data_IF_676486802192
#
_entry.id   IF_676486802192
#
_cell.length_a   1.000
_cell.length_b   1.000
_cell.length_c   1.000
_cell.angle_alpha   90.00
_cell.angle_beta   90.00
_cell.angle_gamma   90.00
#
_symmetry.space_group_name_H-M   'P 1'
#
loop_
_entity.id
_entity.type
_entity.pdbx_description
1 polymer ?
#
# COMPACT_ATOMS: atom_id res chain seq x y z
N UNK A 1 -23.94 34.08 7.40
CA UNK A 1 -23.91 32.22 7.46
C UNK A 1 -25.18 31.65 7.17
N UNK A 2 -25.89 31.29 5.79
CA UNK A 2 -27.02 30.74 5.06
C UNK A 2 -27.90 29.33 6.05
N UNK A 3 -28.78 29.17 6.76
CA UNK A 3 -28.85 28.55 7.96
C UNK A 3 -30.12 27.55 7.27
N UNK A 4 -30.40 26.24 7.46
CA UNK A 4 -31.31 25.51 6.92
C UNK A 4 -33.07 26.29 7.16
N UNK A 5 -33.19 26.91 8.13
CA UNK A 5 -34.48 27.77 8.04
C UNK A 5 -34.82 28.66 6.95
N UNK A 6 -33.64 29.60 6.20
CA UNK A 6 -33.90 29.92 5.19
C UNK A 6 -34.03 29.40 4.10
N UNK A 7 -33.21 27.97 4.01
CA UNK A 7 -33.58 27.00 2.81
C UNK A 7 -35.35 26.56 3.30
N UNK A 8 -35.77 25.98 4.74
CA UNK A 8 -37.11 25.72 4.46
C UNK A 8 -38.03 26.94 4.07
N UNK A 9 -37.85 28.11 4.26
CA UNK A 9 -38.92 29.32 4.10
C UNK A 9 -38.95 29.18 2.86
N UNK A 10 -37.70 29.44 1.87
CA UNK A 10 -37.77 29.62 0.82
C UNK A 10 -38.40 28.52 -0.11
N UNK A 11 -38.04 27.45 0.15
CA UNK A 11 -38.75 25.94 -0.72
C UNK A 11 -40.34 25.81 -0.43
N UNK A 12 -41.15 26.56 0.94
CA UNK A 12 -42.00 26.55 1.33
C UNK A 12 -42.02 25.38 2.01
N UNK A 13 -41.48 25.04 3.18
CA UNK A 13 -41.64 23.88 3.51
C UNK A 13 -41.36 23.88 5.27
N UNK A 14 -41.57 23.07 6.16
CA UNK A 14 -41.08 22.98 7.89
C UNK A 14 -39.49 23.27 7.61
N UNK A 15 -38.82 23.61 8.83
CA UNK A 15 -37.35 23.15 8.97
C UNK A 15 -37.32 21.59 9.24
N UNK A 16 -37.87 20.94 9.52
CA UNK A 16 -38.04 19.26 9.23
C UNK A 16 -38.26 18.53 8.33
N UNK A 17 -38.90 19.16 7.38
CA UNK A 17 -39.42 18.69 6.19
C UNK A 17 -37.83 18.91 5.25
N UNK A 18 -37.12 20.25 5.38
CA UNK A 18 -35.91 20.45 4.78
C UNK A 18 -34.75 19.99 5.11
N UNK A 19 -34.86 19.23 6.77
CA UNK A 19 -33.76 18.50 7.17
C UNK A 19 -33.61 17.32 6.29
N UNK A 20 -35.33 16.63 6.73
CA UNK A 20 -35.74 15.37 5.92
C UNK A 20 -34.69 15.30 4.03
N UNK A 21 -35.10 16.43 3.61
CA UNK A 21 -35.44 16.19 2.38
C UNK A 21 -33.66 15.75 2.33
N UNK A 22 -32.09 16.36 2.58
CA UNK A 22 -30.92 16.30 2.96
C UNK A 22 -30.71 15.04 3.57
N UNK A 23 -31.03 14.47 4.91
CA UNK A 23 -31.03 13.45 5.03
C UNK A 23 -31.19 12.29 4.76
N UNK A 24 -32.74 12.17 4.22
CA UNK A 24 -33.14 10.79 4.00
C UNK A 24 -34.13 11.38 2.66
N UNK A 25 -33.53 11.75 1.39
CA UNK A 25 -34.07 12.16 0.11
C UNK A 25 -35.51 11.25 -0.22
N UNK A 26 -35.36 9.77 0.02
CA UNK A 26 -36.07 8.78 -0.25
C UNK A 26 -37.28 9.09 -0.03
N UNK A 27 -37.31 9.75 1.70
CA UNK A 27 -38.67 9.86 1.99
C UNK A 27 -39.40 10.77 2.37
N UNK A 28 -39.17 11.85 1.46
CA UNK A 28 -39.46 12.80 1.15
C UNK A 28 -40.13 12.89 -0.56
N UNK A 29 -41.41 13.41 -0.90
CA UNK A 29 -41.72 13.31 -2.27
C UNK A 29 -40.78 14.63 -3.26
N UNK A 30 -40.30 13.62 -4.63
CA UNK A 30 -39.60 13.98 -5.57
C UNK A 30 -39.75 16.17 -5.34
N UNK A 31 -40.88 16.35 -6.06
CA UNK A 31 -41.56 17.50 -5.96
C UNK A 31 -40.76 18.34 -4.71
N UNK A 32 -40.93 17.88 -3.43
CA UNK A 32 -40.83 18.57 -2.48
C UNK A 32 -39.83 18.79 -1.99
N UNK A 33 -38.49 17.59 -2.59
CA UNK A 33 -37.04 17.58 -2.32
C UNK A 33 -36.47 18.53 -3.58
N UNK A 34 -37.00 18.48 -5.04
CA UNK A 34 -36.63 19.19 -5.91
C UNK A 34 -36.51 20.82 -5.17
N UNK A 35 -37.70 21.25 -4.91
CA UNK A 35 -38.03 22.54 -4.41
C UNK A 35 -37.06 22.75 -3.31
N UNK A 36 -36.74 22.03 -2.30
CA UNK A 36 -35.66 22.40 -1.24
C UNK A 36 -34.22 22.03 -1.77
N UNK A 37 -33.91 21.70 -2.73
CA UNK A 37 -32.69 21.33 -3.58
C UNK A 37 -32.51 22.89 -4.25
N UNK A 38 -33.15 23.10 -5.20
CA UNK A 38 -33.23 24.54 -5.84
C UNK A 38 -33.03 25.65 -4.53
N UNK A 39 -33.80 25.40 -3.87
CA UNK A 39 -33.58 26.65 -2.78
C UNK A 39 -32.17 26.93 -2.08
N UNK A 40 -31.60 25.29 -2.04
CA UNK A 40 -30.55 25.64 -1.21
C UNK A 40 -29.34 25.82 -1.96
N UNK A 41 -29.28 25.53 -3.51
CA UNK A 41 -28.74 25.92 -4.46
C UNK A 41 -28.40 27.48 -4.59
N UNK A 42 -29.71 28.22 -4.45
CA UNK A 42 -30.11 29.45 -4.51
C UNK A 42 -29.21 30.10 -3.62
N UNK A 43 -29.51 29.73 -2.20
CA UNK A 43 -29.11 30.31 -1.16
C UNK A 43 -27.26 29.48 -1.04
N UNK A 44 -26.87 29.04 -1.27
CA UNK A 44 -25.52 28.78 -1.23
C UNK A 44 -25.54 27.75 0.15
N UNK A 45 -26.49 27.43 0.32
CA UNK A 45 -26.63 26.41 1.42
C UNK A 45 -26.17 25.03 1.22
N UNK A 46 -24.70 24.82 2.12
CA UNK A 46 -24.61 23.59 2.27
C UNK A 46 -24.45 22.80 3.31
N UNK A 47 -25.44 21.49 3.23
CA UNK A 47 -26.20 20.63 4.67
C UNK A 47 -24.70 20.64 5.44
N UNK A 48 -24.44 21.20 6.82
CA UNK A 48 -23.54 21.08 7.93
C UNK A 48 -24.01 19.50 8.50
N UNK A 49 -22.65 18.55 7.91
CA UNK A 49 -22.55 17.48 8.21
C UNK A 49 -22.41 17.11 9.85
N UNK A 50 -21.51 18.03 10.57
CA UNK A 50 -21.24 17.74 12.26
C UNK A 50 -22.92 17.66 12.65
N UNK A 51 -23.93 18.37 12.43
CA UNK A 51 -24.63 18.14 13.28
C UNK A 51 -25.89 16.99 13.08
N UNK A 52 -25.10 15.90 12.27
CA UNK A 52 -25.81 15.01 11.69
C UNK A 52 -24.77 13.88 12.04
N UNK A 53 -23.48 14.11 12.34
CA UNK A 53 -22.45 13.43 12.87
C UNK A 53 -22.30 13.17 14.65
N UNK A 54 -22.31 14.56 14.65
CA UNK A 54 -23.20 14.42 16.40
C UNK A 54 -24.37 13.82 17.26
N UNK A 55 -25.12 13.69 15.93
CA UNK A 55 -26.41 12.93 16.31
C UNK A 55 -25.91 10.87 16.17
N UNK A 56 -25.56 11.22 14.78
CA UNK A 56 -25.51 9.31 14.43
C UNK A 56 -24.09 9.01 15.09
N UNK A 57 -23.22 9.54 16.11
CA UNK A 57 -21.98 9.09 16.50
C UNK A 57 -21.14 8.62 15.09
N UNK A 58 -21.26 8.94 13.78
CA UNK A 58 -20.27 8.47 12.73
C UNK A 58 -20.20 10.00 11.78
N UNK A 59 -18.95 9.75 11.81
CA UNK A 59 -18.50 10.79 10.45
C UNK A 59 -18.70 10.18 9.14
N UNK A 60 -18.64 8.77 8.71
CA UNK A 60 -18.34 7.94 7.28
C UNK A 60 -16.57 8.49 7.08
N UNK A 61 -16.14 8.86 8.17
CA UNK A 61 -14.93 9.32 7.79
C UNK A 61 -13.84 8.16 8.42
N UNK A 62 -12.55 7.41 7.50
CA UNK A 62 -11.59 6.74 7.75
C UNK A 62 -10.49 7.25 7.63
N UNK A 63 -9.49 7.20 8.33
CA UNK A 63 -7.69 7.70 8.49
C UNK A 63 -7.23 6.46 7.79
N UNK A 64 -6.59 7.15 7.03
CA UNK A 64 -5.59 5.87 6.34
C UNK A 64 -4.11 6.46 6.34
N UNK A 65 -3.29 5.74 6.91
CA UNK A 65 -1.90 5.96 7.01
C UNK A 65 -1.03 5.12 5.98
N UNK A 66 0.13 5.37 5.42
CA UNK A 66 1.32 5.11 4.57
C UNK A 66 2.23 5.80 4.84
N UNK A 67 3.31 4.81 4.47
CA UNK A 67 4.70 5.60 4.77
C UNK A 67 5.05 7.07 4.17
N UNK A 68 4.49 6.88 2.59
CA UNK A 68 4.76 7.86 1.95
C UNK A 68 4.09 7.71 0.07
N UNK A 69 3.64 8.68 -0.63
CA UNK A 69 3.77 8.61 -1.82
C UNK A 69 4.39 8.75 -2.61
N UNK A 70 5.97 9.09 -2.73
CA UNK A 70 6.63 8.79 -3.36
C UNK A 70 6.80 7.31 -4.58
N UNK A 71 6.36 6.65 -3.38
CA UNK A 71 6.83 4.97 -3.61
C UNK A 71 5.19 4.69 -4.55
N UNK A 72 5.02 4.51 -5.99
CA UNK A 72 3.39 4.22 -6.51
C UNK A 72 2.29 3.09 -5.79
N UNK A 73 3.40 2.41 -5.15
CA UNK A 73 2.08 1.49 -4.53
C UNK A 73 1.67 1.79 -3.80
N UNK A 74 2.17 2.62 -2.50
CA UNK A 74 0.98 3.27 -1.50
C UNK A 74 -0.18 4.69 -2.27
N UNK A 75 0.49 4.90 -3.22
CA UNK A 75 -0.85 5.37 -4.43
C UNK A 75 -2.01 4.81 -5.36
N UNK A 76 -1.79 3.79 -5.52
CA UNK A 76 -2.47 2.23 -6.39
C UNK A 76 -3.03 2.17 -5.10
N UNK A 77 -2.65 1.70 -3.92
CA UNK A 77 -3.81 1.35 -2.95
C UNK A 77 -4.55 1.86 -2.24
N UNK A 78 -3.99 3.52 -1.70
CA UNK A 78 -4.74 4.13 -1.47
C UNK A 78 -6.48 4.32 -2.48
N UNK A 79 -5.41 4.64 -3.55
CA UNK A 79 -6.85 4.50 -4.76
C UNK A 79 -7.76 3.35 -5.06
N UNK A 80 -6.74 2.54 -4.48
CA UNK A 80 -8.13 1.29 -4.64
C UNK A 80 -9.05 1.39 -3.45
N UNK A 81 -8.51 1.50 -2.12
CA UNK A 81 -8.89 1.52 -0.95
C UNK A 81 -10.51 2.76 -0.91
N UNK A 82 -9.79 3.86 -2.11
CA UNK A 82 -10.90 5.14 -1.88
C UNK A 82 -12.14 4.72 -2.40
N UNK A 83 -11.80 4.07 -3.36
CA UNK A 83 -12.91 3.41 -4.40
C UNK A 83 -13.93 2.68 -3.84
N UNK A 84 -12.84 1.35 -2.96
CA UNK A 84 -13.47 0.41 -1.81
C UNK A 84 -14.54 1.23 -0.72
N UNK A 85 -14.04 2.37 -0.38
CA UNK A 85 -14.36 2.80 0.81
C UNK A 85 -15.78 3.88 0.43
N UNK A 86 -16.02 4.49 -1.15
CA UNK A 86 -16.50 5.25 -1.35
C UNK A 86 -18.12 4.29 -1.73
N UNK A 87 -17.73 3.27 -2.22
CA UNK A 87 -18.64 2.39 -2.61
C UNK A 87 -19.67 1.91 -1.81
N UNK A 88 -19.02 1.76 -0.31
CA UNK A 88 -19.58 1.81 0.93
C UNK A 88 -20.29 2.78 1.89
N UNK A 89 -20.01 4.26 1.32
CA UNK A 89 -20.22 5.62 1.70
C UNK A 89 -19.46 6.04 2.83
N UNK A 90 -18.18 5.83 2.46
CA UNK A 90 -17.10 5.75 3.29
C UNK A 90 -16.12 7.30 2.49
N UNK A 91 -15.43 8.16 3.15
CA UNK A 91 -14.71 8.75 2.74
C UNK A 91 -13.51 8.68 3.40
N UNK A 92 -11.83 8.72 3.01
CA UNK A 92 -10.85 8.68 2.93
C UNK A 92 -10.43 10.16 3.41
N UNK A 93 -9.47 9.83 4.48
CA UNK A 93 -8.27 10.92 5.22
C UNK A 93 -7.05 10.59 4.92
N UNK A 94 -6.32 10.63 4.08
CA UNK A 94 -5.18 10.10 4.50
C UNK A 94 -3.55 10.87 4.61
N UNK A 95 -2.78 10.68 5.24
CA UNK A 95 -1.39 11.14 6.04
C UNK A 95 0.07 10.26 6.08
N UNK A 96 1.28 10.67 5.83
CA UNK A 96 1.87 10.37 5.64
C UNK A 96 3.14 10.16 6.93
N UNK A 97 3.90 9.22 6.90
CA UNK A 97 4.53 9.05 7.92
C UNK A 97 6.15 8.83 8.24
N UNK A 98 7.03 9.02 6.65
CA UNK A 98 7.95 8.78 6.07
C UNK A 98 8.37 7.94 6.91
N UNK A 99 8.19 6.67 7.57
CA UNK A 99 8.87 5.12 8.00
C UNK A 99 9.34 5.74 9.40
N UNK A 100 8.60 7.02 9.72
CA UNK A 100 9.02 7.67 11.65
C UNK A 100 8.00 6.75 12.36
N UNK A 101 8.48 5.69 13.34
CA UNK A 101 7.63 5.46 14.32
C UNK A 101 7.17 6.74 15.00
N UNK A 102 7.68 7.96 15.46
CA UNK A 102 6.96 8.91 16.14
C UNK A 102 6.32 9.71 15.20
N UNK A 103 6.23 9.80 13.82
CA UNK A 103 5.32 10.45 13.19
C UNK A 103 4.08 9.88 13.33
N UNK A 104 4.52 8.06 13.20
CA UNK A 104 3.22 7.64 13.61
C UNK A 104 2.31 7.93 14.51
N UNK A 105 2.44 7.78 15.78
CA UNK A 105 1.90 8.63 16.84
C UNK A 105 1.43 9.97 16.60
N UNK A 106 2.05 10.88 16.14
CA UNK A 106 1.25 12.11 15.82
C UNK A 106 0.23 11.89 15.04
N UNK A 107 0.68 11.54 13.73
CA UNK A 107 -0.76 11.04 12.98
C UNK A 107 -1.74 10.54 13.58
N UNK A 108 -1.88 9.16 14.20
CA UNK A 108 -2.90 8.56 14.40
C UNK A 108 -3.51 9.74 15.34
N UNK A 109 -3.07 10.32 16.32
CA UNK A 109 -3.30 11.10 17.48
C UNK A 109 -4.49 12.45 16.68
N UNK A 110 -3.63 13.15 15.61
CA UNK A 110 -4.25 13.86 15.02
C UNK A 110 -5.82 13.38 14.21
N UNK A 111 -5.86 12.28 13.51
CA UNK A 111 -6.56 11.04 13.04
C UNK A 111 -8.15 11.18 14.02
N UNK A 112 -7.89 10.20 15.27
CA UNK A 112 -8.93 10.63 16.16
C UNK A 112 -9.09 12.02 16.32
N UNK A 113 -8.41 13.04 16.59
CA UNK A 113 -8.87 14.12 16.79
C UNK A 113 -9.87 15.22 15.10
N UNK A 114 -10.35 14.42 14.59
CA UNK A 114 -10.78 14.22 13.34
C UNK A 114 -12.01 13.47 13.24
N UNK A 115 -11.55 12.84 14.53
CA UNK A 115 -12.92 11.76 14.60
C UNK A 115 -13.12 10.63 13.43
N UNK A 116 -12.09 10.51 13.14
CA UNK A 116 -12.36 8.81 12.04
C UNK A 116 -12.86 7.88 12.72
N UNK A 117 -13.93 7.48 12.34
CA UNK A 117 -14.84 5.69 12.76
C UNK A 117 -13.60 4.71 12.91
N UNK A 118 -12.63 5.01 12.02
CA UNK A 118 -11.83 3.68 12.13
C UNK A 118 -10.74 4.16 11.50
N UNK A 119 -9.38 3.60 11.26
CA UNK A 119 -8.02 3.52 10.95
C UNK A 119 -7.40 2.32 10.10
N UNK A 120 -6.95 2.56 8.26
CA UNK A 120 -5.84 1.74 8.02
C UNK A 120 -4.54 2.16 8.15
N UNK A 121 -3.74 1.01 8.80
CA UNK A 121 -2.26 1.88 9.33
C UNK A 121 -1.55 0.61 8.11
N UNK A 122 -0.33 1.56 7.87
CA UNK A 122 0.77 1.02 7.28
C UNK A 122 1.82 1.18 7.98
N UNK A 123 2.13 0.71 9.22
CA UNK A 123 3.21 1.13 9.83
C UNK A 123 4.57 0.46 9.58
N UNK A 124 5.84 0.85 10.32
CA UNK A 124 6.86 0.67 10.12
C UNK A 124 7.04 -0.76 10.79
N UNK A 125 6.85 -1.07 11.70
CA UNK A 125 6.98 -2.24 12.79
C UNK A 125 5.24 -2.71 13.16
N UNK A 126 5.36 -3.88 12.54
CA UNK A 126 3.18 -4.32 13.25
C UNK A 126 3.82 -5.23 14.80
N UNK A 127 4.71 -5.99 14.52
CA UNK A 127 4.80 -6.61 15.80
C UNK A 127 4.88 -6.06 17.24
N UNK A 128 6.61 -4.68 17.15
CA UNK A 128 6.25 -3.86 17.90
C UNK A 128 5.86 -2.53 17.91
N UNK A 129 4.80 -2.25 17.93
CA UNK A 129 4.59 -0.70 18.11
C UNK A 129 3.41 -0.68 19.18
N UNK A 130 3.72 0.77 19.82
CA UNK A 130 3.33 1.13 21.17
C UNK A 130 1.61 2.44 20.39
N UNK A 131 1.65 2.37 19.29
CA UNK A 131 0.61 3.24 18.74
C UNK A 131 -0.30 2.03 18.62
N UNK A 132 -0.29 0.71 18.23
CA UNK A 132 -1.25 0.07 17.77
C UNK A 132 -1.57 -0.91 19.32
N UNK A 133 -0.89 -0.38 20.34
CA UNK A 133 -1.10 -1.50 21.56
C UNK A 133 -2.02 -0.48 22.06
N UNK A 134 -1.83 1.01 22.05
CA UNK A 134 -2.74 1.74 22.25
C UNK A 134 -4.40 1.88 22.06
N UNK A 135 -4.38 1.62 20.75
CA UNK A 135 -5.08 1.58 19.94
C UNK A 135 -6.38 0.48 20.36
N UNK A 136 -5.66 -0.81 20.37
CA UNK A 136 -6.05 -2.16 21.23
C UNK A 136 -6.87 -2.18 21.96
N UNK A 137 -5.87 -1.27 23.50
CA UNK A 137 -6.54 -1.08 24.32
C UNK A 137 -7.90 -0.03 24.41
N UNK A 138 -7.53 1.26 24.08
CA UNK A 138 -8.91 1.71 23.60
C UNK A 138 -9.94 1.49 23.23
N UNK A 139 -9.79 0.10 22.20
CA UNK A 139 -10.66 -0.41 21.74
C UNK A 139 -11.56 0.37 20.05
N UNK A 140 -10.37 0.74 19.69
CA UNK A 140 -10.49 1.82 18.58
C UNK A 140 -10.54 0.92 17.20
N UNK A 141 -11.23 0.70 16.42
CA UNK A 141 -11.24 0.10 15.00
C UNK A 141 -10.10 0.57 14.38
N UNK A 142 -9.21 -0.85 13.83
CA UNK A 142 -8.12 -0.40 13.41
C UNK A 142 -8.01 -1.58 12.34
N UNK A 143 -7.43 -1.62 11.28
CA UNK A 143 -7.01 -2.86 9.76
C UNK A 143 -5.70 -2.45 9.81
N UNK A 144 -4.63 -3.17 10.19
CA UNK A 144 -3.26 -3.45 9.26
C UNK A 144 -3.27 -3.78 7.63
N UNK A 145 -3.06 -2.46 6.99
CA UNK A 145 -3.13 -3.26 5.71
C UNK A 145 -1.28 -2.95 5.22
N UNK A 146 -1.05 -4.37 4.32
CA UNK A 146 -0.55 -5.30 3.90
C UNK A 146 1.06 -5.68 5.27
N UNK A 147 0.61 -5.55 6.24
CA UNK A 147 1.47 -6.45 7.29
C UNK A 147 0.98 -7.98 7.62
N UNK A 148 1.81 -8.74 7.99
CA UNK A 148 1.56 -9.94 8.58
C UNK A 148 1.98 -9.95 10.26
N UNK A 149 0.97 -10.10 10.85
CA UNK A 149 1.08 -10.55 12.19
C UNK A 149 0.62 -11.60 12.74
N UNK A 150 1.39 -12.46 14.01
CA UNK A 150 0.70 -13.12 14.88
C UNK A 150 -0.19 -12.46 15.87
N UNK A 151 -0.54 -11.61 15.86
CA UNK A 151 -1.43 -11.18 17.06
C UNK A 151 -2.83 -11.22 16.70
N UNK A 152 -3.06 -12.11 17.41
CA UNK A 152 -4.52 -12.35 17.06
C UNK A 152 -5.66 -11.00 17.43
N UNK A 153 -5.04 -10.35 18.48
CA UNK A 153 -5.85 -8.89 18.73
C UNK A 153 -5.74 -8.01 17.28
N UNK A 154 -4.91 -8.20 16.64
CA UNK A 154 -5.60 -7.27 15.49
C UNK A 154 -5.61 -7.67 14.03
N UNK A 155 -6.05 -7.22 13.47
CA UNK A 155 -7.26 -7.48 12.20
C UNK A 155 -5.49 -7.03 11.04
N UNK A 156 -5.63 -7.99 10.22
CA UNK A 156 -4.20 -7.97 8.87
C UNK A 156 -4.76 -8.23 8.06
N UNK A 157 -4.66 -7.31 6.47
CA UNK A 157 -4.61 -7.63 5.30
C UNK A 157 -3.81 -7.60 4.34
N UNK A 158 -2.64 -8.42 4.21
CA UNK A 158 -1.72 -9.10 3.77
C UNK A 158 -1.29 -9.52 2.31
N UNK A 159 -0.07 -9.62 1.20
CA UNK A 159 -0.05 -10.21 0.81
C UNK A 159 1.43 -11.67 1.30
N UNK A 160 1.65 -12.40 1.34
CA UNK A 160 2.54 -13.49 1.82
C UNK A 160 3.96 -13.24 0.88
N UNK A 161 4.36 -12.12 1.91
CA UNK A 161 5.89 -11.36 1.56
C UNK A 161 7.13 -12.28 1.06
N UNK A 162 6.83 -13.50 2.29
CA UNK A 162 7.87 -14.52 1.93
C UNK A 162 7.82 -15.37 1.46
N UNK A 163 6.70 -15.92 1.13
CA UNK A 163 6.17 -17.01 -0.13
C UNK A 163 6.25 -16.12 -1.59
N UNK A 164 5.84 -15.04 -1.42
CA UNK A 164 6.05 -14.11 -2.98
C UNK A 164 7.63 -13.80 -3.14
N UNK A 165 8.43 -13.52 -2.61
CA UNK A 165 9.63 -13.62 -2.76
C UNK A 165 10.48 -14.85 -2.89
N UNK A 166 10.15 -16.09 -2.59
CA UNK A 166 10.75 -16.98 -2.85
C UNK A 166 10.19 -17.15 -4.47
N UNK A 167 8.70 -17.21 -4.25
CA UNK A 167 8.21 -16.87 -5.39
C UNK A 167 8.88 -16.54 -6.67
N UNK A 168 9.82 -14.97 -6.57
CA UNK A 168 10.90 -14.37 -7.31
C UNK A 168 11.88 -15.16 -7.46
N UNK A 169 12.40 -15.60 -6.43
CA UNK A 169 13.58 -15.83 -6.36
C UNK A 169 13.70 -17.39 -7.54
N UNK A 170 12.82 -18.05 -7.49
CA UNK A 170 12.56 -19.38 -7.73
C UNK A 170 12.04 -19.48 -9.30
N UNK A 171 11.13 -18.53 -10.06
CA UNK A 171 11.41 -17.67 -11.32
C UNK A 171 12.54 -17.88 -11.97
N UNK A 172 13.85 -16.95 -11.32
CA UNK A 172 14.89 -16.74 -11.32
C UNK A 172 15.49 -18.06 -11.94
N UNK A 173 15.80 -18.68 -10.71
CA UNK A 173 16.41 -20.02 -10.99
C UNK A 173 15.85 -20.95 -11.67
N UNK A 174 14.45 -21.31 -12.20
CA UNK A 174 14.30 -21.74 -13.01
C UNK A 174 14.63 -21.21 -14.35
N UNK A 175 14.86 -20.22 -14.68
CA UNK A 175 15.48 -19.52 -15.35
C UNK A 175 17.08 -19.75 -15.63
N UNK A 176 17.63 -20.32 -14.76
CA UNK A 176 19.03 -21.14 -14.69
C UNK A 176 20.14 -20.15 -14.04
N UNK A 177 19.53 -19.18 -13.29
CA UNK A 177 20.83 -18.48 -12.68
C UNK A 177 20.71 -19.14 -11.19
N UNK A 178 22.11 -19.23 -10.53
CA UNK A 178 22.81 -19.64 -9.79
C UNK A 178 22.99 -18.83 -8.91
N UNK A 179 23.65 -17.58 -9.42
CA UNK A 179 24.01 -16.52 -8.54
C UNK A 179 23.16 -15.27 -8.78
N UNK A 180 22.41 -15.15 -7.61
CA UNK A 180 21.70 -14.41 -7.34
C UNK A 180 21.60 -13.67 -6.32
N UNK A 181 21.34 -12.32 -6.21
CA UNK A 181 21.49 -11.69 -4.86
C UNK A 181 20.03 -10.45 -4.55
N UNK A 182 20.31 -9.98 -3.86
CA UNK A 182 19.09 -9.08 -3.48
C UNK A 182 19.44 -7.92 -2.90
N UNK A 183 18.51 -6.72 -3.11
CA UNK A 183 18.76 -5.54 -3.60
C UNK A 183 17.76 -5.14 -2.53
N UNK A 184 17.58 -4.04 -1.46
CA UNK A 184 16.35 -4.05 -0.43
C UNK A 184 16.82 -2.65 0.05
N UNK A 185 16.31 -1.58 0.50
CA UNK A 185 16.29 -0.27 1.40
C UNK A 185 16.40 -1.01 2.87
N UNK A 186 16.44 0.11 3.91
CA UNK A 186 17.15 -0.33 5.14
C UNK A 186 15.54 -1.25 5.58
N UNK A 187 16.11 -2.70 5.80
CA UNK A 187 15.45 -3.73 5.96
C UNK A 187 14.76 -3.76 7.64
N UNK A 188 15.72 -3.03 8.25
CA UNK A 188 14.76 -2.90 9.71
C UNK A 188 14.19 -1.64 9.72
N UNK A 189 13.58 -0.91 9.15
CA UNK A 189 12.77 -0.04 8.42
C UNK A 189 11.38 -0.80 7.93
N UNK A 190 10.83 -1.68 7.67
CA UNK A 190 10.41 -2.23 6.94
C UNK A 190 10.34 -4.13 7.22
N UNK A 191 9.31 -4.35 8.20
CA UNK A 191 8.93 -5.81 8.03
C UNK A 191 8.59 -6.32 6.55
N UNK A 192 8.20 -5.87 6.02
CA UNK A 192 7.68 -6.33 4.82
C UNK A 192 8.66 -6.89 4.21
N UNK A 193 9.98 -5.86 3.96
CA UNK A 193 11.43 -6.26 3.39
C UNK A 193 12.29 -6.96 4.30
N UNK A 194 12.24 -6.88 5.37
CA UNK A 194 12.55 -8.11 6.12
C UNK A 194 12.10 -9.35 5.69
N UNK A 195 10.44 -9.55 5.42
CA UNK A 195 10.35 -10.96 5.41
C UNK A 195 10.32 -11.38 4.15
N UNK A 196 10.55 -10.16 3.10
CA UNK A 196 10.96 -10.59 1.58
C UNK A 196 12.43 -11.31 1.72
N UNK A 197 13.31 -10.53 2.57
CA UNK A 197 14.73 -10.63 2.66
C UNK A 197 14.59 -12.83 2.68
N UNK A 198 13.65 -12.68 3.86
CA UNK A 198 13.52 -14.20 4.55
C UNK A 198 13.55 -15.58 3.29
N UNK A 199 12.34 -14.93 2.51
CA UNK A 199 11.78 -15.82 0.78
C UNK A 199 13.05 -15.67 0.30
N UNK A 200 13.45 -14.90 0.25
CA UNK A 200 14.81 -14.90 -0.87
C UNK A 200 15.70 -16.06 -0.39
N UNK A 201 15.95 -16.32 1.28
CA UNK A 201 16.92 -17.16 1.78
C UNK A 201 16.67 -18.44 1.98
N UNK A 202 15.61 -18.40 1.99
CA UNK A 202 14.59 -19.89 2.13
C UNK A 202 14.65 -20.78 0.62
N UNK A 203 14.33 -19.53 -0.73
CA UNK A 203 14.53 -20.19 -1.80
C UNK A 203 15.95 -20.61 -2.27
N UNK A 204 16.94 -19.74 -1.99
CA UNK A 204 18.23 -19.87 -2.42
C UNK A 204 18.71 -21.51 -1.72
N UNK A 205 18.36 -21.38 -0.21
CA UNK A 205 18.82 -22.67 0.62
C UNK A 205 18.18 -23.95 0.35
N UNK A 206 16.88 -23.97 -0.37
CA UNK A 206 16.07 -25.20 -0.71
C UNK A 206 16.62 -25.98 -2.29
N UNK A 207 17.30 -24.69 -3.00
CA UNK A 207 17.71 -25.32 -4.24
C UNK A 207 19.31 -25.43 -3.83
N UNK A 208 19.78 -25.09 -2.89
CA UNK A 208 21.47 -25.65 -2.49
C UNK A 208 22.06 -24.54 -3.30
N UNK A 209 21.57 -23.30 -3.19
CA UNK A 209 22.44 -21.91 -3.54
C UNK A 209 23.04 -21.63 -2.58
N UNK A 210 24.58 -20.99 -3.12
CA UNK A 210 25.12 -19.42 -1.78
C UNK A 210 23.78 -18.75 -1.22
N UNK A 211 23.38 -18.26 -0.53
CA UNK A 211 22.72 -17.07 0.18
C UNK A 211 23.74 -15.84 0.18
N UNK A 212 23.11 -15.33 -0.26
CA UNK A 212 24.34 -13.78 -0.24
C UNK A 212 23.89 -12.88 1.00
N UNK A 213 24.26 -11.96 1.98
CA UNK A 213 23.76 -11.24 2.42
C UNK A 213 22.78 -10.01 1.37
N UNK A 214 21.92 -9.31 1.84
CA UNK A 214 21.14 -8.09 1.42
C UNK A 214 22.15 -6.89 1.13
N UNK A 215 21.68 -6.81 0.01
CA UNK A 215 22.48 -5.63 -0.54
C UNK A 215 21.61 -4.05 -0.14
N UNK A 216 22.17 -3.62 1.25
CA UNK A 216 21.20 -2.52 1.23
C UNK A 216 21.07 -1.39 0.67
N UNK A 217 19.90 -0.32 0.31
CA UNK A 217 20.40 0.83 0.11
C UNK A 217 20.05 1.58 1.10
N UNK A 218 20.43 3.18 0.49
CA UNK A 218 20.26 4.35 2.01
C UNK A 218 18.96 4.41 1.97
N UNK A 219 17.91 4.19 0.78
CA UNK A 219 16.12 4.25 0.94
C UNK A 219 15.35 3.48 0.01
N UNK A 220 14.41 2.62 0.20
CA UNK A 220 13.27 2.01 0.07
C UNK A 220 13.34 2.67 -1.20
N UNK A 221 13.46 3.33 -2.45
CA UNK A 221 13.25 3.76 -3.52
C UNK A 221 14.19 3.95 -4.35
N UNK A 222 15.52 4.18 -4.11
CA UNK A 222 16.49 4.77 -4.72
C UNK A 222 17.60 3.43 -4.63
N UNK A 223 18.07 3.23 -5.94
CA UNK A 223 19.46 2.86 -5.86
C UNK A 223 20.58 3.43 -5.52
N UNK A 224 21.56 3.01 -5.40
CA UNK A 224 22.97 3.16 -5.38
C UNK A 224 23.80 2.38 -5.80
N UNK A 225 24.70 2.65 -7.47
CA UNK A 225 25.25 1.97 -7.62
C UNK A 225 26.92 1.98 -7.79
N UNK A 226 27.54 2.93 -6.20
CA UNK A 226 28.56 2.22 -5.94
C UNK A 226 27.94 1.35 -4.60
N UNK A 227 27.01 1.18 -3.93
CA UNK A 227 26.78 0.06 -3.16
C UNK A 227 26.94 -1.08 -3.95
N UNK A 228 26.44 -1.12 -5.14
CA UNK A 228 26.59 -2.50 -5.94
C UNK A 228 27.75 -3.01 -6.94
N UNK A 229 28.99 -1.80 -7.41
CA UNK A 229 29.74 -2.02 -7.94
C UNK A 229 30.56 -2.93 -7.46
N UNK A 230 31.06 -3.35 -6.27
CA UNK A 230 32.33 -4.31 -6.02
C UNK A 230 31.72 -5.90 -6.05
N UNK A 231 30.43 -5.83 -6.12
CA UNK A 231 29.44 -7.05 -6.37
C UNK A 231 29.71 -7.85 -7.80
N UNK A 232 29.10 -6.28 -8.35
CA UNK A 232 29.26 -6.54 -10.15
C UNK A 232 30.34 -6.91 -10.83
N UNK A 233 31.79 -6.50 -10.22
CA UNK A 233 32.61 -6.46 -10.58
C UNK A 233 33.40 -7.96 -10.10
N UNK A 234 33.28 -8.48 -9.14
CA UNK A 234 33.71 -9.50 -8.75
C UNK A 234 33.47 -11.09 -8.97
N UNK A 235 34.61 -12.06 -9.21
CA UNK A 235 34.59 -13.55 -9.53
C UNK A 235 33.36 -13.81 -9.53
N UNK A 236 32.67 -14.32 -8.36
CA UNK A 236 31.43 -14.81 -7.82
C UNK A 236 29.66 -13.63 -8.37
N UNK A 237 30.72 -12.53 -9.23
CA UNK A 237 29.32 -12.02 -9.97
C UNK A 237 27.80 -12.45 -10.12
N UNK A 238 27.00 -11.35 -9.43
CA UNK A 238 25.80 -12.20 -9.88
C UNK A 238 25.11 -12.19 -10.98
N UNK A 239 23.98 -13.19 -11.45
CA UNK A 239 23.68 -12.59 -13.02
C UNK A 239 21.93 -12.29 -12.59
N UNK A 240 21.98 -12.29 -12.11
CA UNK A 240 20.12 -11.89 -11.44
C UNK A 240 19.81 -10.87 -10.48
N UNK A 241 19.38 -10.37 -10.22
CA UNK A 241 18.64 -9.49 -8.55
C UNK A 241 17.68 -9.49 -8.60
N UNK A 242 17.05 -10.08 -7.42
CA UNK A 242 15.85 -9.60 -6.91
C UNK A 242 15.40 -8.33 -5.90
N UNK A 243 14.74 -7.45 -6.08
CA UNK A 243 14.28 -6.38 -5.41
C UNK A 243 13.00 -6.28 -4.54
N UNK A 244 13.53 -5.59 -3.37
CA UNK A 244 12.65 -5.49 -2.52
C UNK A 244 11.06 -4.95 -2.72
N UNK A 245 11.47 -4.07 -3.85
CA UNK A 245 9.95 -3.28 -4.31
C UNK A 245 10.32 -3.06 -6.13
N UNK A 246 9.22 -2.44 -6.37
CA UNK A 246 9.25 -2.46 -8.38
C UNK A 246 10.16 -1.16 -8.30
N UNK A 247 9.76 0.17 -7.55
CA UNK A 247 10.31 1.45 -7.83
C UNK A 247 11.89 0.95 -7.57
N UNK A 248 12.46 0.22 -6.68
CA UNK A 248 13.70 0.43 -6.62
C UNK A 248 14.64 -0.84 -7.65
N UNK A 249 13.74 -1.40 -7.74
CA UNK A 249 14.13 -2.35 -9.07
C UNK A 249 14.37 -1.15 -10.62
N UNK A 250 13.06 -0.53 -10.46
CA UNK A 250 13.35 0.80 -11.67
C UNK A 250 14.83 2.35 -11.51
N UNK A 251 14.73 2.03 -10.06
CA UNK A 251 15.75 2.81 -9.79
C UNK A 251 17.10 2.79 -10.27
N UNK A 252 17.47 1.30 -9.65
CA UNK A 252 18.07 -0.01 -9.86
C UNK A 252 18.74 -0.02 -11.93
N UNK A 253 17.38 -0.54 -12.52
CA UNK A 253 17.38 -0.68 -14.09
C UNK A 253 18.08 0.69 -14.21
N UNK A 254 17.99 1.94 -14.10
CA UNK A 254 18.31 3.60 -15.03
C UNK A 254 19.72 3.19 -14.50
N UNK A 255 20.17 3.10 -13.07
CA UNK A 255 21.27 3.05 -12.85
C UNK A 255 22.95 1.96 -13.41
N UNK A 256 22.03 0.41 -13.50
CA UNK A 256 22.54 -0.05 -14.39
C UNK A 256 23.06 0.06 -15.47
N UNK A 257 21.65 0.77 -16.20
CA UNK A 257 22.10 1.23 -17.51
C UNK A 257 22.91 2.45 -17.83
N UNK A 258 22.73 3.64 -16.81
CA UNK A 258 23.87 4.35 -16.96
C UNK A 258 25.46 4.07 -16.89
N UNK A 259 25.70 3.34 -15.80
CA UNK A 259 27.14 2.65 -15.80
C UNK A 259 27.31 1.40 -16.96
N UNK A 260 26.82 1.09 -17.88
CA UNK A 260 27.05 0.68 -19.03
C UNK A 260 26.69 -1.22 -18.46
N UNK A 261 25.78 -1.51 -17.76
CA UNK A 261 25.07 -2.69 -17.38
C UNK A 261 24.05 -3.04 -18.02
N UNK A 262 24.30 -3.68 -19.32
CA UNK A 262 22.86 -4.41 -20.05
C UNK A 262 21.23 -4.74 -19.07
N UNK A 263 20.54 -4.66 -19.00
CA UNK A 263 19.49 -5.18 -18.15
C UNK A 263 18.50 -5.78 -19.52
N UNK A 264 18.12 -6.85 -19.90
CA UNK A 264 18.23 -8.18 -18.89
C UNK A 264 20.17 -8.75 -19.91
N UNK A 265 20.58 -8.05 -20.81
CA UNK A 265 21.11 -8.60 -21.42
C UNK A 265 22.66 -9.36 -20.63
N UNK A 266 22.65 -8.12 -19.74
CA UNK A 266 23.86 -8.79 -18.82
C UNK A 266 23.65 -8.97 -17.26
N UNK A 267 22.30 -8.51 -16.63
CA UNK A 267 21.73 -8.56 -15.45
C UNK A 267 20.35 -8.98 -15.66
N UNK A 268 19.94 -9.89 -15.00
CA UNK A 268 18.25 -10.01 -15.20
C UNK A 268 17.79 -9.23 -14.28
N UNK A 269 17.36 -8.23 -13.58
CA UNK A 269 16.08 -7.98 -12.24
C UNK A 269 15.05 -7.92 -12.24
N UNK A 270 13.79 -8.69 -11.28
CA UNK A 270 12.69 -8.70 -10.82
C UNK A 270 12.61 -7.78 -9.46
N UNK A 271 10.84 -7.39 -9.58
CA UNK A 271 10.94 -6.21 -8.99
C UNK A 271 9.56 -7.33 -7.57
N UNK A 272 9.11 -6.29 -6.91
CA UNK A 272 8.01 -6.88 -6.31
C UNK A 272 7.08 -5.48 -6.10
N UNK A 273 5.91 -5.83 -5.85
CA UNK A 273 4.73 -4.88 -5.85
C UNK A 273 3.98 -4.70 -6.98
N UNK A 274 4.46 -5.28 -8.41
CA UNK A 274 3.55 -5.05 -9.74
C UNK A 274 2.69 -3.66 -9.86
N UNK A 275 3.80 -2.52 -9.85
CA UNK A 275 3.21 -1.31 -9.88
C UNK A 275 2.69 -1.19 -11.21
N UNK A 276 1.78 -0.16 -11.88
CA UNK A 276 1.66 -0.03 -13.23
C UNK A 276 2.79 0.44 -14.23
N UNK A 277 3.82 1.53 -13.44
CA UNK A 277 4.86 1.92 -14.16
C UNK A 277 5.78 0.98 -14.43
N UNK A 278 6.06 -0.03 -14.21
CA UNK A 278 6.72 -1.06 -14.51
C UNK A 278 6.65 -1.65 -16.00
N UNK A 279 4.96 -1.74 -16.54
CA UNK A 279 4.74 -2.16 -17.43
C UNK A 279 5.10 -0.81 -18.54
N UNK A 280 5.11 0.16 -18.49
CA UNK A 280 5.34 1.23 -19.05
C UNK A 280 6.90 2.02 -19.42
N UNK A 281 7.77 1.01 -18.83
CA UNK A 281 8.94 1.13 -18.89
C UNK A 281 9.65 0.74 -20.07
N UNK A 282 11.01 0.42 -20.48
CA UNK A 282 11.55 -0.34 -21.71
C UNK A 282 13.53 -0.14 -20.44
N UNK A 283 13.45 -1.74 -20.25
CA UNK A 283 12.47 -2.64 -20.41
C UNK A 283 11.69 -2.99 -19.50
N UNK A 284 9.69 -3.60 -20.01
CA UNK A 284 9.32 -3.91 -18.64
C UNK A 284 9.74 -4.66 -17.81
N UNK A 285 8.99 -4.67 -16.77
CA UNK A 285 9.78 -4.86 -15.24
C UNK A 285 9.36 -6.41 -15.44
N UNK A 286 9.98 -7.32 -15.00
CA UNK A 286 9.10 -8.56 -14.06
C UNK A 286 8.95 -8.18 -13.18
N UNK A 287 8.22 -8.72 -11.94
CA UNK A 287 7.59 -8.03 -11.04
C UNK A 287 6.60 -9.36 -10.55
N UNK A 288 6.80 -9.76 -8.81
CA UNK A 288 5.88 -10.34 -8.33
C UNK A 288 4.66 -9.27 -8.12
N UNK A 289 3.36 -9.40 -8.42
CA UNK A 289 2.05 -8.62 -8.43
C UNK A 289 1.50 -9.10 -7.20
N UNK A 290 0.86 -8.07 -6.31
CA UNK A 290 -0.51 -7.91 -5.22
C UNK A 290 -1.29 -7.94 -6.12
N UNK A 291 -2.61 -8.37 -5.43
CA UNK A 291 -3.81 -8.32 -5.89
C UNK A 291 -4.81 -7.09 -5.08
N UNK A 292 -4.05 -5.89 -5.45
CA UNK A 292 -4.40 -4.57 -4.55
C UNK A 292 -6.15 -4.40 -4.86
N UNK A 293 -6.53 -4.12 -5.73
CA UNK A 293 -8.16 -4.20 -5.93
C UNK A 293 -8.52 -5.36 -4.50
N UNK A 294 -8.49 -6.41 -4.63
CA UNK A 294 -8.70 -7.54 -3.64
C UNK A 294 -8.41 -7.28 -2.41
N UNK A 295 -7.38 -6.92 -1.96
CA UNK A 295 -6.67 -6.44 -0.53
C UNK A 295 -7.37 -4.99 -0.27
N UNK A 296 -7.89 -4.18 -1.00
CA UNK A 296 -8.48 -2.91 -1.15
C UNK A 296 -9.60 -3.35 -0.17
N UNK A 297 -10.47 -3.84 -1.04
CA UNK A 297 -11.81 -4.42 -0.72
C UNK A 297 -12.34 -5.22 0.75
N UNK A 298 -11.05 -5.82 0.94
CA UNK A 298 -11.12 -6.64 2.27
C UNK A 298 -10.30 -6.19 2.98
N UNK A 299 -9.62 -5.47 3.08
CA UNK A 299 -9.04 -3.62 4.34
C UNK A 299 -10.45 -3.13 4.59
N UNK A 300 -11.65 -2.93 3.71
CA UNK A 300 -12.68 -1.87 3.79
C UNK A 300 -13.53 -2.73 4.74
N UNK A 301 -13.58 -3.94 4.19
CA UNK A 301 -15.04 -4.73 4.43
C UNK A 301 -14.50 -5.22 6.13
N UNK A 302 -13.53 -5.26 6.55
CA UNK A 302 -12.85 -5.72 7.23
C UNK A 302 -12.86 -4.64 8.78
N UNK A 303 -12.34 -3.49 8.45
CA UNK A 303 -12.47 -1.88 9.27
C UNK A 303 -13.83 -1.71 9.66
N UNK A 304 -14.85 -1.59 8.47
CA UNK A 304 -16.47 -1.64 8.22
C UNK A 304 -16.47 -2.73 9.87
N UNK A 305 -16.49 -3.99 9.69
CA UNK A 305 -16.94 -4.82 10.32
C UNK A 305 -16.39 -5.05 12.00
N UNK A 306 -14.72 -4.39 11.79
CA UNK A 306 -14.12 -3.79 13.36
C UNK A 306 -15.09 -2.68 14.16
N UNK A 307 -15.67 -1.30 12.72
CA UNK A 307 -16.28 -0.56 13.55
C UNK A 307 -17.50 -0.93 14.07
N UNK A 308 -18.50 -2.09 13.40
CA UNK A 308 -20.03 -2.71 13.92
C UNK A 308 -19.15 -3.71 14.87
N UNK A 309 -18.12 -3.51 15.49
CA UNK A 309 -17.91 -4.65 16.96
C UNK A 309 -17.76 -5.66 16.87
N UNK A 310 -17.53 -5.89 15.56
CA UNK A 310 -16.40 -7.48 15.10
C UNK A 310 -15.52 -8.01 15.65
N UNK A 311 -15.03 -9.32 16.16
CA UNK A 311 -13.57 -9.73 16.43
C UNK A 311 -12.42 -9.61 14.98
N UNK A 312 -11.15 -9.62 15.55
CA UNK A 312 -10.07 -9.67 14.53
C UNK A 312 -10.50 -10.84 13.65
N UNK A 313 -9.92 -10.28 12.42
CA UNK A 313 -9.78 -11.30 11.35
C UNK A 313 -8.60 -10.94 10.59
N UNK A 314 -7.55 -11.98 10.14
CA UNK A 314 -6.73 -11.33 9.21
C UNK A 314 -6.45 -12.55 8.23
N UNK A 315 -6.27 -11.84 7.06
CA UNK A 315 -6.19 -12.19 5.88
C UNK A 315 -5.10 -12.29 4.83
N UNK A 316 -4.43 -13.27 4.53
CA UNK A 316 -3.36 -13.47 3.61
C UNK A 316 -3.76 -13.72 2.09
N UNK A 317 -3.17 -13.09 1.38
CA UNK A 317 -3.21 -13.41 -0.33
C UNK A 317 -1.97 -13.68 -0.68
N UNK A 318 -2.46 -14.56 -2.03
CA UNK A 318 -1.07 -15.16 -2.76
C UNK A 318 -0.60 -13.88 -4.09
N UNK A 319 0.60 -13.94 -4.13
CA UNK A 319 1.02 -13.37 -5.10
C UNK A 319 1.12 -14.00 -6.51
N UNK A 320 1.63 -13.19 -7.46
CA UNK A 320 1.79 -14.02 -8.88
C UNK A 320 2.60 -13.19 -9.69
N UNK A 321 3.74 -13.92 -10.35
CA UNK A 321 4.70 -13.32 -11.67
C UNK A 321 3.65 -12.86 -12.74
N UNK A 322 4.14 -11.28 -12.44
CA UNK A 322 4.06 -10.61 -14.11
C UNK A 322 5.37 -10.57 -14.76
N UNK A 323 5.51 -11.72 -15.80
CA UNK A 323 6.60 -11.52 -16.45
C UNK A 323 7.01 -10.41 -17.36
N UNK A 324 8.18 -9.43 -17.33
CA UNK A 324 8.83 -8.74 -18.12
C UNK A 324 9.73 -8.87 -18.98
N UNK A 325 10.39 -7.89 -19.55
CA UNK A 325 11.42 -7.93 -20.28
C UNK A 325 12.86 -7.75 -19.47
N UNK A 326 12.82 -7.29 -18.07
CA UNK A 326 13.58 -7.24 -17.61
C UNK A 326 14.31 -8.10 -16.73
N UNK A 327 14.31 -9.90 -17.20
CA UNK A 327 14.41 -11.01 -17.18
C UNK A 327 14.98 -11.56 -17.74
N UNK A 328 15.78 -12.55 -18.26
CA UNK A 328 16.03 -13.96 -19.23
C UNK A 328 16.44 -15.21 -18.90
N UNK A 329 16.46 -16.16 -19.73
CA UNK A 329 17.06 -16.91 -19.13
C UNK A 329 18.58 -17.04 -18.95
N UNK A 330 19.35 -17.58 -18.20
CA UNK A 330 20.59 -17.42 -17.57
C UNK A 330 21.23 -18.08 -19.19
N UNK A 331 22.11 -17.53 -20.19
CA UNK A 331 23.31 -17.78 -20.80
C UNK A 331 24.53 -17.46 -20.09
N UNK A 332 25.35 -18.57 -20.36
CA UNK A 332 26.65 -18.55 -20.16
C UNK A 332 27.21 -17.69 -20.91
N UNK A 333 27.42 -16.37 -20.39
CA UNK A 333 28.33 -15.27 -21.05
C UNK A 333 29.68 -15.87 -21.61
N UNK A 334 30.46 -16.17 -22.83
CA UNK A 334 31.89 -16.64 -23.29
C UNK A 334 31.88 -14.79 -23.01
N UNK A 335 33.17 -15.12 -21.84
CA UNK A 335 33.86 -13.93 -21.48
C UNK A 335 34.95 -13.30 -22.78
N UNK A 336 33.71 -12.66 -23.77
CA UNK A 336 35.02 -11.57 -24.70
C UNK A 336 35.63 -10.91 -23.63
N UNK A 337 36.97 -11.82 -24.01
CA UNK A 337 38.29 -10.59 -23.26
C UNK A 337 38.16 -9.16 -23.81
N UNK A 338 38.34 -8.09 -23.00
CA UNK A 338 38.39 -6.88 -23.38
C UNK A 338 39.92 -6.74 -24.75
N UNK A 339 39.63 -6.56 -25.95
CA UNK A 339 40.89 -5.93 -26.89
C UNK A 339 41.53 -4.69 -26.23
#
# INVERSE_FOLDING_TARGET
MTDLKEVARLAGVSRATAARAFANPEVVRAETRERVFVAARELGFRPNRLGRQLRLQTTNLIGVIVPNLLNPVFAEQFQAMERAARARGYNLLLATTDYSAERESAVVEELLRQRVDGLVLTVTDAEHNRVLESLAIEDTPFVLAYHQTDNEDYSAVSVDNRAGMALATRYLIDAGHRRIAMVAGPVMQSDRARLRYEGYRDSMNEHGLETRPVIEMPAHTDADFAALEPLLRGPTAPSALVCSNDLLAISLIAELRRNGWGVPERLSVIGFDGITLGTQMHPTLCSVVQPIGELADIVIDQLLSRIAGAAPVSHCLPCHIRPGESTQPYQEMLHAQPQ
#
